data_IF_944258566985
#
_entry.id   IF_944258566985
#
_cell.length_a   1.000
_cell.length_b   1.000
_cell.length_c   1.000
_cell.angle_alpha   90.00
_cell.angle_beta   90.00
_cell.angle_gamma   90.00
#
_symmetry.space_group_name_H-M   'P 1'
#
loop_
_entity.id
_entity.type
_entity.pdbx_description
1 polymer ?
#
# COMPACT_ATOMS: atom_id res chain seq x y z
N UNK A 1 48.74 10.63 37.25
CA UNK A 1 47.77 11.53 36.67
C UNK A 1 46.85 11.76 37.53
N UNK A 2 46.45 13.10 37.35
CA UNK A 2 45.62 13.62 38.48
C UNK A 2 44.42 13.47 38.40
N UNK A 3 43.10 12.50 39.35
CA UNK A 3 41.97 12.78 39.22
C UNK A 3 40.57 13.54 38.42
N UNK A 4 41.24 14.94 38.83
CA UNK A 4 40.23 16.18 37.86
C UNK A 4 41.08 16.32 36.50
N UNK A 5 41.72 16.10 36.10
CA UNK A 5 42.39 15.86 34.80
C UNK A 5 41.40 14.17 34.09
N UNK A 6 41.17 13.13 34.65
CA UNK A 6 40.51 12.07 33.88
C UNK A 6 39.07 13.00 34.43
N UNK A 7 38.49 13.80 35.02
CA UNK A 7 37.45 13.95 35.14
C UNK A 7 36.85 14.87 34.16
N UNK A 8 37.42 15.68 34.14
CA UNK A 8 37.76 16.33 32.49
C UNK A 8 37.89 16.25 31.27
N UNK A 9 38.66 15.11 31.26
CA UNK A 9 38.68 14.29 29.99
C UNK A 9 37.55 13.38 29.87
N UNK A 10 36.53 12.83 30.74
CA UNK A 10 35.49 12.26 30.92
C UNK A 10 34.02 13.06 30.49
N UNK A 11 34.18 14.20 30.66
CA UNK A 11 32.83 15.03 30.39
C UNK A 11 33.14 16.06 29.24
N UNK A 12 34.37 15.76 28.79
CA UNK A 12 34.69 16.63 27.62
C UNK A 12 34.40 15.09 26.68
N UNK A 13 34.50 14.28 26.33
CA UNK A 13 34.15 12.83 25.97
C UNK A 13 32.98 13.17 25.67
N UNK A 14 32.17 13.24 26.73
CA UNK A 14 30.96 12.84 26.79
C UNK A 14 30.17 13.68 26.11
N UNK A 15 30.75 15.37 26.00
CA UNK A 15 30.10 16.04 25.41
C UNK A 15 30.11 15.58 23.81
N UNK A 16 31.26 15.66 23.43
CA UNK A 16 31.18 14.80 22.11
C UNK A 16 29.90 13.89 21.59
N UNK A 17 29.44 13.33 22.38
CA UNK A 17 28.98 11.99 21.95
C UNK A 17 27.60 12.87 21.52
N UNK A 18 27.10 13.92 21.86
CA UNK A 18 25.81 14.09 21.76
C UNK A 18 25.29 15.21 20.79
N UNK A 19 26.49 15.06 19.71
CA UNK A 19 26.11 15.98 18.38
C UNK A 19 26.11 15.01 17.12
N UNK A 20 25.21 13.93 17.27
CA UNK A 20 25.01 13.12 16.18
C UNK A 20 23.46 12.33 16.31
N UNK A 21 22.54 13.29 17.48
CA UNK A 21 20.89 13.25 16.90
C UNK A 21 20.44 14.55 15.74
N UNK A 22 21.28 14.19 14.53
CA UNK A 22 19.90 14.83 13.62
C UNK A 22 18.95 13.82 13.46
N UNK A 23 17.91 14.59 13.69
CA UNK A 23 16.02 14.00 13.16
C UNK A 23 16.46 13.98 11.85
N UNK A 24 16.83 13.10 11.13
CA UNK A 24 16.79 12.66 10.07
C UNK A 24 15.55 11.91 9.71
N UNK A 25 14.45 12.71 9.04
CA UNK A 25 13.20 12.25 8.48
C UNK A 25 13.51 11.01 8.32
N UNK A 26 12.87 10.13 9.44
CA UNK A 26 13.18 8.72 8.82
C UNK A 26 12.54 8.32 7.49
N UNK A 27 13.04 7.84 6.79
CA UNK A 27 12.85 6.74 5.08
C UNK A 27 12.34 5.94 5.70
N UNK A 28 10.65 6.08 5.53
CA UNK A 28 9.79 4.92 5.53
C UNK A 28 9.44 4.66 4.08
N UNK A 29 9.88 3.07 4.30
CA UNK A 29 9.76 2.35 3.17
C UNK A 29 8.48 1.22 3.34
N UNK A 30 7.63 1.06 2.89
CA UNK A 30 6.15 -0.09 3.26
C UNK A 30 6.21 -0.88 1.82
N UNK A 31 5.44 -2.13 1.71
CA UNK A 31 4.77 -3.04 1.11
C UNK A 31 3.94 -3.06 1.53
N UNK A 32 2.55 -3.41 0.75
CA UNK A 32 1.09 -3.30 1.60
C UNK A 32 0.45 -4.05 -0.15
N UNK A 33 -0.25 -5.17 0.75
CA UNK A 33 -0.82 -5.77 -0.73
C UNK A 33 -2.40 -6.88 0.25
N UNK A 34 -3.42 -7.40 -0.47
CA UNK A 34 -4.18 -7.93 -0.06
C UNK A 34 -3.64 -8.92 1.07
N UNK A 35 -4.36 -9.65 1.91
CA UNK A 35 -3.72 -10.41 2.84
C UNK A 35 -4.28 -11.96 1.95
N UNK A 36 -5.07 -11.76 1.57
CA UNK A 36 -6.12 -13.01 1.15
C UNK A 36 -6.68 -12.50 -0.73
N UNK A 37 -6.42 -13.68 -1.60
CA UNK A 37 -6.12 -12.74 -2.87
C UNK A 37 -6.72 -14.57 -3.70
N UNK A 38 -6.68 -14.19 -4.60
CA UNK A 38 -8.08 -15.61 -5.28
C UNK A 38 -7.33 -16.07 -6.50
N UNK A 39 -7.04 -17.10 -6.57
CA UNK A 39 -6.56 -17.74 -8.08
C UNK A 39 -6.96 -17.18 -9.33
N UNK A 40 -5.59 -16.98 -10.15
CA UNK A 40 -6.30 -16.13 -11.31
C UNK A 40 -7.38 -14.60 -11.44
N UNK A 41 -7.27 -13.95 -10.27
CA UNK A 41 -7.45 -13.15 -10.07
C UNK A 41 -6.63 -11.77 -9.95
N UNK A 42 -6.58 -10.84 -10.53
CA UNK A 42 -5.20 -9.69 -10.44
C UNK A 42 -5.35 -9.09 -8.96
N UNK A 43 -4.66 -8.98 -8.51
CA UNK A 43 -4.37 -7.48 -7.43
C UNK A 43 -3.16 -6.94 -7.52
N UNK A 44 -2.86 -5.88 -6.39
CA UNK A 44 -1.89 -4.72 -6.54
C UNK A 44 -1.27 -5.21 -5.35
N UNK A 45 -0.27 -4.86 -5.59
CA UNK A 45 1.43 -4.95 -5.10
C UNK A 45 1.65 -3.88 -5.30
N UNK A 46 1.62 -2.58 -3.62
CA UNK A 46 1.96 -1.24 -3.60
C UNK A 46 3.31 -0.98 -2.76
N UNK A 47 4.39 -0.63 -3.23
CA UNK A 47 5.40 -0.31 -2.44
C UNK A 47 5.61 1.53 -2.22
N UNK A 48 5.29 1.96 -0.62
CA UNK A 48 5.51 3.62 -0.90
C UNK A 48 6.65 3.88 -0.27
N UNK A 49 6.99 5.14 -0.33
CA UNK A 49 7.91 5.33 0.18
C UNK A 49 7.89 7.12 0.13
N UNK A 50 8.46 7.29 1.85
CA UNK A 50 7.95 8.86 1.61
C UNK A 50 9.35 9.91 1.44
N UNK A 51 9.96 9.74 0.45
CA UNK A 51 11.23 9.86 0.25
C UNK A 51 11.80 10.06 -1.51
N UNK A 52 12.11 10.66 -2.50
CA UNK A 52 12.59 10.27 -3.67
C UNK A 52 13.64 8.78 -3.53
N UNK A 53 12.85 8.09 -4.33
CA UNK A 53 14.02 6.42 -3.82
C UNK A 53 14.41 5.83 -5.66
N UNK A 54 15.34 5.26 -5.78
CA UNK A 54 15.99 5.38 -7.07
C UNK A 54 16.29 3.42 -7.15
N UNK A 55 16.14 2.99 -8.02
CA UNK A 55 16.65 1.17 -8.17
C UNK A 55 15.76 0.69 -6.94
N UNK A 56 14.03 0.95 -7.40
CA UNK A 56 13.59 -0.18 -6.63
C UNK A 56 13.84 -1.16 -6.99
N UNK A 57 13.94 -2.35 -6.40
CA UNK A 57 14.45 -3.83 -6.53
C UNK A 57 13.56 -5.16 -5.98
N UNK A 58 12.53 -5.26 -6.63
CA UNK A 58 11.81 -6.11 -6.47
C UNK A 58 12.40 -7.88 -5.81
N UNK A 59 11.81 -8.42 -5.22
CA UNK A 59 12.28 -9.95 -4.46
C UNK A 59 11.61 -11.14 -5.56
N UNK A 60 11.88 -11.80 -5.48
CA UNK A 60 11.13 -12.97 -6.56
C UNK A 60 10.24 -13.11 -5.58
N UNK A 61 8.91 -13.08 -6.58
CA UNK A 61 7.28 -13.01 -6.09
C UNK A 61 6.64 -14.27 -6.50
N UNK A 62 7.47 -15.71 -6.11
CA UNK A 62 7.03 -17.03 -6.40
C UNK A 62 5.73 -17.38 -6.39
N UNK A 63 5.26 -18.19 -7.13
CA UNK A 63 3.91 -18.07 -7.30
C UNK A 63 2.96 -17.36 -7.82
N UNK A 64 3.42 -15.88 -8.40
CA UNK A 64 2.55 -14.86 -9.20
C UNK A 64 3.71 -14.11 -10.20
N UNK A 65 2.47 -13.97 -10.84
CA UNK A 65 2.83 -13.46 -12.24
C UNK A 65 2.61 -12.17 -12.61
N UNK A 66 3.62 -11.51 -12.90
CA UNK A 66 3.54 -10.01 -12.57
C UNK A 66 2.74 -9.23 -14.34
N UNK A 67 1.48 -8.93 -14.07
CA UNK A 67 0.85 -8.89 -15.54
C UNK A 67 1.30 -7.41 -15.90
N UNK A 68 1.17 -6.30 -15.03
CA UNK A 68 1.41 -4.83 -15.53
C UNK A 68 2.96 -4.27 -14.26
N UNK A 69 3.17 -3.18 -14.16
CA UNK A 69 3.99 -2.31 -13.67
C UNK A 69 5.45 -2.02 -13.85
N UNK A 70 5.68 -1.41 -13.11
CA UNK A 70 5.60 -0.44 -12.05
C UNK A 70 4.92 0.24 -12.48
N UNK A 71 3.89 0.88 -12.01
CA UNK A 71 2.93 2.31 -11.95
C UNK A 71 3.77 2.96 -10.80
N UNK A 72 4.05 4.06 -11.74
CA UNK A 72 4.55 4.84 -10.84
C UNK A 72 3.77 6.32 -10.20
N UNK A 73 3.63 7.06 -8.93
CA UNK A 73 2.27 8.12 -8.60
C UNK A 73 3.70 8.84 -7.51
N UNK A 74 3.56 10.22 -7.84
CA UNK A 74 4.01 10.91 -6.12
C UNK A 74 2.51 11.69 -5.73
N UNK A 75 2.62 11.66 -4.77
CA UNK A 75 1.98 12.70 -3.80
C UNK A 75 2.73 13.54 -2.83
N UNK A 76 2.45 14.82 -2.70
CA UNK A 76 3.09 15.81 -1.78
C UNK A 76 1.79 16.60 -1.20
N UNK A 77 2.24 16.96 -0.03
CA UNK A 77 0.75 17.63 1.15
C UNK A 77 1.78 18.73 2.00
N UNK A 78 1.76 20.05 1.85
CA UNK A 78 2.06 20.73 3.24
C UNK A 78 1.14 21.16 3.82
N UNK A 79 1.30 21.09 5.48
CA UNK A 79 0.90 21.58 6.32
C UNK A 79 0.80 22.26 7.53
N UNK A 80 0.35 23.64 7.46
CA UNK A 80 0.66 24.91 8.28
C UNK A 80 0.24 24.09 9.59
N UNK A 81 1.11 24.23 10.91
CA UNK A 81 0.54 24.04 11.74
C UNK A 81 1.02 24.89 12.98
N UNK A 82 0.82 25.79 13.56
CA UNK A 82 1.18 27.10 14.48
C UNK A 82 2.44 27.53 13.37
N UNK A 83 2.29 28.34 12.48
CA UNK A 83 3.53 28.57 11.95
C UNK A 83 4.66 28.10 11.24
N UNK A 84 4.47 26.47 11.64
CA UNK A 84 5.26 25.56 11.22
C UNK A 84 5.06 24.83 9.82
N UNK A 85 5.77 25.32 8.71
CA UNK A 85 5.27 24.48 7.28
C UNK A 85 5.84 23.61 7.75
N UNK A 86 5.01 21.94 7.58
CA UNK A 86 5.56 20.59 7.62
C UNK A 86 5.23 19.92 5.79
N UNK A 87 5.84 19.60 5.09
CA UNK A 87 5.60 18.93 3.75
C UNK A 87 6.21 17.21 4.13
N UNK A 88 5.02 16.77 3.34
CA UNK A 88 5.12 15.10 3.51
C UNK A 88 5.41 14.68 1.98
N UNK A 89 6.35 13.54 1.78
CA UNK A 89 6.21 13.67 0.32
C UNK A 89 5.72 11.96 0.47
N UNK A 90 5.46 11.04 -0.61
CA UNK A 90 4.63 10.03 -0.75
C UNK A 90 4.60 9.49 -2.58
N UNK A 91 5.86 8.27 -2.83
CA UNK A 91 6.15 7.81 -3.45
C UNK A 91 5.73 6.23 -3.91
N UNK A 92 4.65 6.13 -4.79
CA UNK A 92 3.89 4.96 -4.83
C UNK A 92 4.22 4.14 -6.21
N UNK A 93 5.13 2.62 -5.52
CA UNK A 93 5.16 1.99 -7.20
C UNK A 93 4.42 0.77 -6.86
N UNK A 94 3.39 0.72 -8.09
CA UNK A 94 2.05 -0.26 -8.15
C UNK A 94 2.62 -1.11 -9.22
N UNK A 95 2.47 -2.92 -8.80
CA UNK A 95 2.86 -3.77 -9.51
C UNK A 95 1.18 -4.83 -9.42
N UNK A 96 0.77 -5.31 -10.46
CA UNK A 96 -0.18 -6.42 -10.72
C UNK A 96 0.01 -7.30 -10.95
N UNK A 97 -0.47 -8.35 -10.11
CA UNK A 97 0.03 -10.07 -9.68
C UNK A 97 -0.94 -10.37 -9.83
N UNK A 98 -0.67 -11.77 -10.40
CA UNK A 98 -1.67 -12.39 -10.94
C UNK A 98 -1.04 -14.14 -10.40
N UNK A 99 -1.90 -14.44 -9.16
CA UNK A 99 -1.90 -15.67 -8.64
C UNK A 99 -1.87 -17.16 -9.47
N UNK A 100 -1.21 -18.16 -9.32
CA UNK A 100 -1.13 -18.71 -10.69
C UNK A 100 -1.93 -20.29 -10.08
N UNK A 101 -1.73 -20.40 -8.52
CA UNK A 101 -1.82 -21.56 -7.84
C UNK A 101 -2.81 -21.29 -6.24
N UNK A 102 -2.92 -21.89 -5.45
CA UNK A 102 -3.90 -21.94 -4.26
C UNK A 102 -2.34 -22.17 -3.05
N UNK A 103 -2.56 -21.47 -2.10
CA UNK A 103 -1.36 -21.89 -1.36
C UNK A 103 -1.08 -20.68 -0.20
N UNK A 104 -0.24 -20.32 0.76
CA UNK A 104 0.16 -19.48 1.26
C UNK A 104 1.27 -19.35 0.90
N UNK A 105 1.69 -18.01 0.54
CA UNK A 105 3.01 -17.41 0.13
C UNK A 105 3.15 -16.17 0.74
N UNK A 106 4.67 -16.01 0.61
CA UNK A 106 5.50 -14.80 1.07
C UNK A 106 6.14 -14.50 0.03
N UNK A 107 5.91 -12.89 0.19
CA UNK A 107 6.93 -12.29 -0.78
C UNK A 107 7.56 -11.40 -0.07
N UNK A 108 9.13 -11.24 -0.07
CA UNK A 108 10.45 -11.06 1.09
C UNK A 108 10.28 -9.55 0.78
N UNK A 109 11.00 -9.03 1.62
CA UNK A 109 11.37 -7.46 1.52
C UNK A 109 12.05 -6.96 0.19
N UNK A 110 11.42 -5.64 -0.50
CA UNK A 110 11.77 -5.17 -1.28
C UNK A 110 12.89 -4.18 -1.36
N UNK A 111 13.95 -3.89 -2.31
CA UNK A 111 14.81 -2.93 -1.85
C UNK A 111 14.54 -1.96 -2.73
N UNK A 112 15.14 -0.68 -1.92
CA UNK A 112 14.85 1.07 -2.64
C UNK A 112 16.14 1.83 -2.19
N UNK A 113 16.72 2.58 -3.46
CA UNK A 113 18.06 3.72 -2.28
C UNK A 113 17.49 4.72 -3.02
N UNK A 114 17.65 5.30 -1.28
CA UNK A 114 17.39 6.92 -1.00
C UNK A 114 18.46 7.53 -0.39
N UNK A 115 18.70 8.87 -0.45
CA UNK A 115 19.86 9.24 -0.89
C UNK A 115 21.76 8.59 -0.31
N UNK A 116 21.64 7.96 -1.76
CA UNK A 116 22.66 6.53 -1.04
C UNK A 116 22.60 5.39 -0.50
N UNK A 117 21.73 5.41 0.47
CA UNK A 117 21.51 4.60 1.67
C UNK A 117 20.40 3.27 0.73
N UNK A 118 20.61 2.08 1.34
CA UNK A 118 19.61 1.20 0.61
C UNK A 118 18.62 1.01 2.20
N UNK A 119 17.35 1.18 1.61
CA UNK A 119 15.91 0.82 2.25
C UNK A 119 15.38 -0.54 2.26
N UNK A 120 14.32 -1.35 3.05
CA UNK A 120 14.02 -2.49 3.02
C UNK A 120 12.65 -2.68 3.64
N UNK A 121 11.54 -2.74 2.38
CA UNK A 121 10.32 -3.25 3.18
C UNK A 121 9.78 -4.15 4.26
N UNK A 122 9.02 -3.87 4.75
CA UNK A 122 8.40 -5.30 5.52
C UNK A 122 7.95 -6.26 4.20
N UNK A 123 8.32 -7.53 4.48
CA UNK A 123 7.86 -9.06 4.41
C UNK A 123 6.33 -8.64 4.10
N UNK A 124 5.61 -9.48 3.54
CA UNK A 124 3.96 -9.53 3.07
C UNK A 124 3.74 -11.22 2.69
N UNK A 125 2.78 -12.02 3.86
CA UNK A 125 2.29 -12.95 4.00
C UNK A 125 0.94 -13.03 2.86
N UNK A 126 0.91 -13.85 2.04
CA UNK A 126 -0.24 -13.41 0.82
C UNK A 126 -0.87 -15.28 1.27
N UNK A 127 -2.18 -15.47 1.45
CA UNK A 127 -3.25 -16.31 0.91
C UNK A 127 -3.80 -16.39 -0.17
N UNK A 128 -3.69 -17.42 -0.65
CA UNK A 128 -3.98 -17.49 -2.16
C UNK A 128 -5.13 -18.72 -2.11
N UNK A 129 -6.45 -18.58 -2.56
CA UNK A 129 -7.69 -19.00 -2.33
C UNK A 129 -8.16 -19.37 -3.01
N UNK A 130 -8.88 -20.97 -3.72
CA UNK A 130 -9.83 -21.53 -4.93
C UNK A 130 -10.57 -20.59 -4.95
N UNK A 131 -10.55 -20.28 -6.28
CA UNK A 131 -12.13 -19.90 -7.03
C UNK A 131 -13.25 -20.03 -6.28
N UNK A 132 -13.30 -21.12 -5.60
CA UNK A 132 -14.63 -21.23 -5.37
C UNK A 132 -15.21 -21.41 -3.80
N UNK A 133 -14.19 -20.84 -3.31
CA UNK A 133 -13.88 -20.11 -1.99
C UNK A 133 -14.36 -18.64 -2.20
N UNK A 134 -14.14 -18.08 -2.70
CA UNK A 134 -14.55 -16.47 -3.23
C UNK A 134 -16.12 -15.84 -2.86
N UNK A 135 -17.26 -17.02 -2.92
CA UNK A 135 -18.29 -16.20 -2.23
C UNK A 135 -18.63 -16.11 -1.11
N UNK A 136 -17.49 -17.14 -0.22
CA UNK A 136 -18.19 -17.14 1.31
C UNK A 136 -17.25 -15.59 2.05
N UNK A 137 -16.39 -15.26 1.19
CA UNK A 137 -15.38 -14.44 2.06
C UNK A 137 -15.78 -12.77 2.60
N UNK A 138 -17.08 -12.27 1.30
CA UNK A 138 -17.21 -11.03 1.46
C UNK A 138 -18.51 -11.17 2.62
N UNK A 139 -18.71 -12.05 3.42
CA UNK A 139 -19.85 -12.07 4.67
C UNK A 139 -18.97 -12.05 6.42
N UNK A 140 -17.83 -11.02 6.19
CA UNK A 140 -17.58 -10.81 7.87
C UNK A 140 -17.04 -9.42 7.96
N UNK A 141 -17.96 -8.47 7.52
CA UNK A 141 -17.62 -7.33 8.30
C UNK A 141 -18.95 -6.27 8.68
N UNK A 142 -19.32 -6.56 9.49
CA UNK A 142 -20.22 -5.48 10.81
C UNK A 142 -21.14 -5.60 10.78
N UNK A 143 -22.36 -6.58 11.38
CA UNK A 143 -23.35 -6.49 11.88
C UNK A 143 -23.38 -5.75 13.38
N UNK A 144 -23.69 -4.08 13.43
CA UNK A 144 -24.46 -3.50 14.16
C UNK A 144 -25.59 -3.15 14.50
N UNK A 145 -26.44 -3.64 14.54
CA UNK A 145 -27.71 -3.54 15.46
C UNK A 145 -28.87 -2.32 14.94
N UNK A 146 -29.97 -2.80 14.59
CA UNK A 146 -30.73 -2.63 14.84
C UNK A 146 -32.13 -2.24 13.74
N UNK A 147 -33.27 -3.41 13.66
CA UNK A 147 -34.52 -2.90 13.70
C UNK A 147 -35.12 -3.62 12.52
N UNK A 148 -36.11 -5.26 12.35
CA UNK A 148 -37.12 -5.37 11.62
C UNK A 148 -36.48 -5.85 10.24
N UNK A 149 -36.78 -6.82 10.01
CA UNK A 149 -37.06 -8.23 9.08
C UNK A 149 -38.33 -7.82 7.78
N UNK A 150 -36.98 -7.22 6.95
CA UNK A 150 -37.88 -8.14 5.68
C UNK A 150 -36.94 -8.91 4.72
N UNK A 151 -37.51 -10.27 4.31
CA UNK A 151 -37.47 -11.41 3.91
C UNK A 151 -36.52 -10.94 2.53
N UNK A 152 -35.09 -11.02 2.93
CA UNK A 152 -34.26 -10.93 1.48
C UNK A 152 -34.40 -12.04 0.71
N UNK A 153 -34.69 -11.83 -0.18
CA UNK A 153 -34.59 -12.59 -1.40
C UNK A 153 -33.54 -12.18 -1.73
N UNK A 154 -33.17 -13.68 -1.89
CA UNK A 154 -31.68 -13.68 -2.73
C UNK A 154 -31.35 -13.46 -4.17
N UNK A 155 -30.57 -12.26 -4.02
CA UNK A 155 -30.27 -11.85 -5.82
C UNK A 155 -29.73 -13.23 -6.54
N UNK A 156 -29.89 -13.82 -7.59
CA UNK A 156 -29.41 -14.34 -8.11
C UNK A 156 -29.13 -13.94 -9.55
N UNK A 157 -28.21 -14.10 -10.46
CA UNK A 157 -28.39 -13.85 -12.03
C UNK A 157 -29.65 -13.97 -12.48
N UNK A 158 -30.58 -14.84 -12.10
CA UNK A 158 -32.17 -14.49 -12.82
C UNK A 158 -32.75 -13.43 -12.41
N UNK A 159 -32.78 -13.00 -11.68
CA UNK A 159 -33.39 -11.65 -10.58
C UNK A 159 -32.57 -10.15 -11.04
N UNK A 160 -31.44 -10.16 -11.54
CA UNK A 160 -30.96 -9.02 -12.36
C UNK A 160 -30.99 -8.98 -13.09
N UNK A 161 -31.74 -7.53 -13.55
CA UNK A 161 -31.18 -7.78 -15.38
C UNK A 161 -30.97 -5.85 -15.14
N UNK A 162 -29.79 -5.41 -15.98
CA UNK A 162 -30.15 -3.75 -16.09
C UNK A 162 -30.41 -3.87 -17.58
N UNK A 163 -31.67 -3.09 -17.86
CA UNK A 163 -31.90 -2.18 -19.00
C UNK A 163 -31.84 -1.16 -18.90
N UNK A 164 -30.95 -0.55 -20.01
CA UNK A 164 -30.53 0.52 -20.31
C UNK A 164 -32.00 1.32 -21.23
N UNK A 165 -32.35 2.81 -20.54
CA UNK A 165 -32.67 3.35 -21.03
C UNK A 165 -32.51 4.42 -21.94
N UNK A 166 -32.47 4.44 -22.92
CA UNK A 166 -32.04 5.55 -23.47
C UNK A 166 -33.23 6.16 -24.15
N UNK A 167 -32.83 7.62 -23.71
CA UNK A 167 -34.06 8.85 -23.77
C UNK A 167 -34.17 9.50 -25.11
N UNK A 168 -33.17 9.27 -26.19
CA UNK A 168 -33.11 9.75 -27.55
C UNK A 168 -32.40 8.34 -28.62
N UNK A 169 -32.74 8.02 -29.48
CA UNK A 169 -32.12 7.15 -30.28
C UNK A 169 -31.59 7.70 -31.67
N UNK A 170 -31.91 9.44 -32.03
CA UNK A 170 -31.64 10.08 -32.77
C UNK A 170 -30.90 11.22 -32.38
N UNK A 171 -29.39 11.64 -32.37
CA UNK A 171 -28.92 12.90 -31.87
C UNK A 171 -28.07 13.96 -32.75
N UNK A 172 -28.46 15.01 -33.03
CA UNK A 172 -27.16 15.58 -34.01
C UNK A 172 -26.03 15.53 -33.81
N UNK A 173 -25.39 15.74 -34.47
CA UNK A 173 -23.92 16.50 -34.16
C UNK A 173 -23.90 17.56 -33.28
N UNK A 174 -23.07 17.28 -32.33
CA UNK A 174 -22.95 18.70 -31.01
C UNK A 174 -23.85 18.50 -30.16
N UNK A 175 -25.04 18.13 -30.27
CA UNK A 175 -26.03 17.82 -29.54
C UNK A 175 -25.55 17.06 -28.21
N UNK A 176 -25.45 17.65 -26.55
CA UNK A 176 -25.23 16.87 -25.15
C UNK A 176 -26.57 15.88 -25.48
N UNK A 177 -26.26 14.61 -24.83
CA UNK A 177 -27.29 13.42 -24.09
C UNK A 177 -26.79 13.60 -22.51
N UNK A 178 -28.79 14.72 -21.89
CA UNK A 178 -28.43 14.42 -20.72
C UNK A 178 -29.17 13.17 -20.18
#
# INVERSE_FOLDING_TARGET
>A
MNIKKIFLLLIVHCALCIVHCKGADDVKFTASAPQRVIVGQPFQLVFSVNENGKDLRLPDVKGFEIIAGPYTSTSSSTQIINGDIRTSKEVRYTYTLLPEKEGDYQIQSATIVVKKEKYYSNVLNIKVLPEDKASQSQQGGNASQSGQIRQSQSITSENLFIRPIISRTKIKEQEAVV
#
